data_IF_649205572365
#
_entry.id   IF_649205572365
#
_cell.length_a   1.000
_cell.length_b   1.000
_cell.length_c   1.000
_cell.angle_alpha   90.00
_cell.angle_beta   90.00
_cell.angle_gamma   90.00
#
_symmetry.space_group_name_H-M   'P 1'
#
loop_
_entity.id
_entity.type
_entity.pdbx_description
1 polymer ?
#
# COMPACT_ATOMS: atom_id res chain seq x y z
N UNK A 1 -9.63 -17.23 3.99
CA UNK A 1 -10.42 -17.74 3.24
C UNK A 1 -12.19 -17.93 4.12
N UNK A 2 -11.06 -18.89 4.99
CA UNK A 2 -12.28 -18.54 6.35
C UNK A 2 -12.88 -17.26 7.01
N UNK A 3 -13.62 -16.91 6.72
CA UNK A 3 -14.13 -15.73 7.25
C UNK A 3 -14.48 -14.34 6.21
N UNK A 4 -14.03 -14.67 4.54
CA UNK A 4 -14.49 -13.63 3.95
C UNK A 4 -15.32 -14.62 3.06
N UNK A 5 -17.23 -14.11 2.66
CA UNK A 5 -17.68 -14.76 2.01
C UNK A 5 -16.78 -13.91 1.01
N UNK A 6 -16.63 -15.19 -0.62
CA UNK A 6 -16.31 -15.43 -1.30
C UNK A 6 -16.95 -16.35 -2.59
N UNK A 7 -17.91 -15.16 -3.07
CA UNK A 7 -19.13 -15.22 -4.09
C UNK A 7 -18.91 -15.71 -5.28
N UNK A 8 -17.56 -15.56 -5.47
CA UNK A 8 -17.00 -15.67 -6.52
C UNK A 8 -16.36 -16.64 -6.94
N UNK A 9 -15.87 -17.94 -6.24
CA UNK A 9 -15.82 -18.85 -5.85
C UNK A 9 -17.24 -20.65 -6.28
N UNK A 10 -16.69 -21.09 -7.10
CA UNK A 10 -17.36 -22.20 -7.17
C UNK A 10 -17.35 -23.27 -5.69
N UNK A 11 -18.08 -23.95 -5.34
CA UNK A 11 -18.11 -24.97 -4.05
C UNK A 11 -17.34 -26.27 -4.32
N UNK A 12 -16.86 -26.61 -5.50
CA UNK A 12 -15.97 -27.22 -5.94
C UNK A 12 -14.37 -26.79 -5.95
N UNK A 13 -14.27 -26.01 -6.07
CA UNK A 13 -12.78 -25.02 -5.66
C UNK A 13 -12.23 -25.06 -4.58
N UNK A 14 -13.26 -25.17 -3.07
CA UNK A 14 -12.66 -24.58 -2.15
C UNK A 14 -12.12 -26.48 -1.61
N UNK A 15 -12.52 -27.24 -2.30
CA UNK A 15 -11.73 -28.87 -1.64
C UNK A 15 -10.24 -29.55 -2.42
N UNK A 16 -9.85 -28.47 -3.24
CA UNK A 16 -8.16 -28.53 -4.33
C UNK A 16 -7.39 -28.39 -2.99
N UNK A 17 -7.52 -28.42 -1.88
CA UNK A 17 -6.47 -28.49 -0.54
C UNK A 17 -6.41 -29.50 -0.10
N UNK A 18 -4.94 -30.12 -0.63
CA UNK A 18 -4.46 -31.42 0.46
C UNK A 18 -4.12 -31.61 1.61
N UNK A 19 -4.19 -32.45 2.51
CA UNK A 19 -3.85 -32.42 3.71
C UNK A 19 -2.15 -31.90 3.66
N UNK A 20 -2.30 -30.69 4.97
CA UNK A 20 -0.98 -30.43 5.01
C UNK A 20 -0.46 -30.47 6.06
N UNK A 21 0.93 -31.79 5.75
CA UNK A 21 1.61 -32.43 7.18
C UNK A 21 2.48 -31.70 8.07
N UNK A 22 2.94 -30.69 6.85
CA UNK A 22 4.19 -29.94 7.61
C UNK A 22 3.96 -28.41 7.26
N UNK A 23 2.46 -27.79 8.31
CA UNK A 23 2.87 -26.49 7.29
C UNK A 23 3.86 -25.03 7.82
N UNK A 24 5.09 -25.43 8.34
CA UNK A 24 6.15 -25.05 8.09
C UNK A 24 7.04 -24.92 6.90
N UNK A 25 7.21 -26.47 6.67
CA UNK A 25 7.54 -26.41 5.15
C UNK A 25 7.37 -25.99 4.25
N UNK A 26 6.39 -26.41 3.84
CA UNK A 26 4.99 -25.00 2.93
C UNK A 26 5.58 -24.12 3.13
N UNK A 27 5.31 -23.48 4.40
CA UNK A 27 5.27 -21.56 4.47
C UNK A 27 6.77 -21.47 3.77
N UNK A 28 7.97 -22.26 4.26
CA UNK A 28 9.29 -21.73 3.47
C UNK A 28 9.41 -22.35 1.96
N UNK A 29 8.84 -23.11 1.60
CA UNK A 29 9.01 -23.09 0.20
C UNK A 29 7.81 -22.31 -0.70
N UNK A 30 7.00 -21.93 0.08
CA UNK A 30 6.31 -20.62 -0.55
C UNK A 30 6.87 -19.27 -0.55
N UNK A 31 7.92 -18.98 0.69
CA UNK A 31 8.41 -17.94 0.76
C UNK A 31 9.42 -17.86 -0.13
N UNK A 32 10.42 -19.38 -0.09
CA UNK A 32 11.46 -18.66 -1.43
C UNK A 32 11.19 -18.63 -2.50
N UNK A 33 10.19 -19.31 -3.00
CA UNK A 33 9.74 -19.17 -4.35
C UNK A 33 9.11 -17.71 -4.73
N UNK A 34 8.51 -17.14 -3.63
CA UNK A 34 8.22 -15.77 -3.89
C UNK A 34 9.22 -14.78 -3.84
N UNK A 35 9.65 -15.27 -2.87
CA UNK A 35 11.65 -14.35 -2.74
C UNK A 35 12.47 -14.33 -4.49
N UNK A 36 12.43 -15.82 -5.05
CA UNK A 36 12.62 -15.56 -6.45
C UNK A 36 12.61 -15.34 -7.31
N UNK A 37 11.07 -15.80 -7.58
CA UNK A 37 9.96 -15.02 -8.60
C UNK A 37 9.27 -13.88 -8.42
N UNK A 38 9.51 -13.39 -7.17
CA UNK A 38 8.55 -12.31 -7.12
C UNK A 38 9.31 -11.07 -6.61
N UNK A 39 9.98 -11.13 -4.93
CA UNK A 39 10.56 -10.55 -4.54
C UNK A 39 11.96 -9.88 -4.69
N UNK A 40 12.61 -10.67 -5.15
CA UNK A 40 14.52 -10.06 -5.28
C UNK A 40 14.19 -9.82 -7.22
N UNK A 41 13.24 -10.35 -7.85
CA UNK A 41 12.95 -9.98 -9.49
C UNK A 41 12.83 -8.95 -9.42
N UNK A 42 11.77 -7.99 -8.49
CA UNK A 42 11.30 -6.72 -9.15
C UNK A 42 12.26 -5.71 -8.38
N UNK A 43 12.49 -6.20 -7.42
CA UNK A 43 13.51 -5.11 -6.66
C UNK A 43 14.67 -4.69 -7.34
N UNK A 44 16.02 -5.90 -8.06
CA UNK A 44 16.99 -5.85 -8.39
C UNK A 44 16.91 -5.27 -10.05
N UNK A 45 15.96 -5.35 -10.63
CA UNK A 45 15.26 -4.89 -11.44
C UNK A 45 15.30 -3.39 -11.78
N UNK A 46 14.31 -3.34 -11.45
CA UNK A 46 13.64 -1.45 -10.62
C UNK A 46 15.25 -0.93 -10.20
N UNK A 47 16.11 -1.29 -8.98
CA UNK A 47 17.22 -0.75 -8.93
C UNK A 47 18.09 -0.38 -10.17
N UNK A 48 18.53 -1.69 -10.66
CA UNK A 48 19.47 -1.75 -11.99
C UNK A 48 18.82 -0.75 -13.03
N UNK A 49 17.47 -0.49 -13.36
CA UNK A 49 16.97 0.36 -14.44
C UNK A 49 17.28 1.50 -13.92
N UNK A 50 17.31 1.88 -12.46
CA UNK A 50 17.78 3.45 -12.17
C UNK A 50 18.89 3.51 -11.77
N UNK A 51 19.72 2.18 -12.48
CA UNK A 51 21.33 2.57 -12.01
C UNK A 51 21.64 2.62 -10.60
N UNK A 52 21.33 1.87 -10.27
CA UNK A 52 21.00 1.44 -8.43
C UNK A 52 21.64 0.33 -7.72
N UNK A 53 22.62 0.24 -7.03
CA UNK A 53 22.75 -1.01 -6.68
C UNK A 53 21.45 -1.41 -5.22
N UNK A 54 20.58 -2.10 -5.44
CA UNK A 54 19.95 -2.54 -4.03
C UNK A 54 20.80 -4.23 -3.53
N UNK A 55 20.72 -4.03 -2.19
CA UNK A 55 21.45 -4.96 -1.61
C UNK A 55 20.31 -5.26 -0.33
N UNK A 56 20.12 -6.66 -0.28
CA UNK A 56 18.58 -7.36 0.73
C UNK A 56 20.02 -8.10 1.85
N UNK A 57 20.53 -7.38 3.02
CA UNK A 57 20.94 -8.03 4.17
C UNK A 57 20.28 -9.63 4.61
N UNK A 58 18.71 -8.97 4.69
CA UNK A 58 18.74 -10.32 5.01
C UNK A 58 17.96 -11.43 4.69
N UNK A 59 18.54 -11.72 3.57
CA UNK A 59 19.06 -12.48 2.68
C UNK A 59 20.73 -12.88 2.14
N UNK A 60 21.46 -12.50 3.14
CA UNK A 60 22.77 -13.60 3.59
C UNK A 60 22.39 -14.79 4.12
N UNK A 61 23.16 -15.37 3.52
CA UNK A 61 22.88 -17.07 3.07
C UNK A 61 23.34 -17.66 4.50
N UNK A 62 24.14 -16.59 5.44
CA UNK A 62 24.07 -17.31 6.54
C UNK A 62 23.30 -16.93 7.66
N UNK A 63 22.67 -15.87 7.51
CA UNK A 63 21.21 -15.67 8.44
C UNK A 63 20.28 -16.72 7.80
N UNK A 64 20.33 -16.78 6.35
CA UNK A 64 19.22 -17.71 6.08
C UNK A 64 19.58 -19.18 6.55
N UNK A 65 20.33 -19.65 6.38
CA UNK A 65 21.06 -20.92 7.14
C UNK A 65 20.81 -21.05 8.38
N UNK A 66 20.85 -19.77 9.05
CA UNK A 66 20.49 -20.25 10.59
C UNK A 66 19.62 -19.79 10.94
N UNK A 67 18.18 -19.35 10.19
CA UNK A 67 16.59 -19.31 10.48
C UNK A 67 16.04 -20.31 10.04
N UNK A 68 17.14 -21.39 8.88
CA UNK A 68 16.24 -22.28 8.72
C UNK A 68 16.74 -23.65 9.62
N UNK A 69 17.58 -23.47 10.82
CA UNK A 69 17.43 -24.55 11.22
C UNK A 69 16.77 -23.94 12.81
N UNK A 70 16.27 -22.99 12.88
CA UNK A 70 15.50 -22.88 14.14
C UNK A 70 14.51 -23.83 15.20
N UNK A 71 14.81 -23.93 16.03
CA UNK A 71 13.69 -24.78 16.98
C UNK A 71 12.38 -24.97 16.12
N UNK A 72 11.42 -26.24 16.44
CA UNK A 72 9.99 -25.38 16.04
C UNK A 72 9.28 -24.49 17.08
N UNK A 73 9.98 -24.52 18.35
CA UNK A 73 8.95 -23.35 19.10
C UNK A 73 9.55 -22.27 19.31
N UNK A 74 10.52 -21.80 18.60
CA UNK A 74 11.22 -20.76 18.67
C UNK A 74 10.50 -19.78 16.85
N UNK A 75 10.30 -20.66 15.75
CA UNK A 75 9.93 -20.26 14.42
C UNK A 75 8.15 -19.49 14.98
N UNK A 76 7.77 -19.21 15.48
CA UNK A 76 6.40 -18.41 16.12
C UNK A 76 6.89 -16.85 16.13
N UNK A 77 7.54 -16.58 17.27
CA UNK A 77 8.15 -15.81 17.44
C UNK A 77 9.37 -15.11 16.09
N UNK A 78 9.31 -15.89 15.89
CA UNK A 78 10.15 -15.37 14.35
C UNK A 78 9.57 -15.07 13.03
N UNK A 79 8.14 -15.68 12.83
CA UNK A 79 7.90 -15.40 11.40
C UNK A 79 6.41 -15.12 11.51
N UNK A 80 5.60 -14.75 12.86
CA UNK A 80 4.11 -13.63 13.02
C UNK A 80 4.81 -12.96 13.23
N UNK A 81 5.59 -12.45 14.10
CA UNK A 81 5.44 -10.84 14.76
C UNK A 81 7.39 -10.39 14.86
N UNK A 82 8.02 -11.49 14.47
CA UNK A 82 9.58 -10.82 14.86
C UNK A 82 9.62 -10.58 15.87
N UNK A 83 9.59 -11.04 16.61
CA UNK A 83 9.98 -10.75 18.33
C UNK A 83 11.52 -11.60 18.77
N UNK A 84 12.01 -12.29 17.95
CA UNK A 84 13.28 -12.51 17.93
C UNK A 84 14.06 -11.40 17.43
N UNK A 85 13.60 -11.05 16.21
CA UNK A 85 14.31 -9.97 15.50
C UNK A 85 14.79 -8.88 16.42
N UNK A 86 13.06 -8.04 17.30
CA UNK A 86 12.73 -6.86 17.92
C UNK A 86 13.87 -7.40 19.47
N UNK A 87 14.25 -8.47 20.12
CA UNK A 87 14.68 -8.91 20.94
C UNK A 87 16.25 -7.96 20.96
N UNK A 88 16.61 -8.89 19.58
CA UNK A 88 17.69 -8.84 19.27
C UNK A 88 18.44 -7.46 18.66
N UNK A 89 17.65 -6.50 18.15
CA UNK A 89 17.69 -5.31 17.46
C UNK A 89 17.70 -4.25 19.03
N UNK A 90 16.62 -4.37 20.20
CA UNK A 90 16.08 -3.61 21.15
C UNK A 90 16.99 -2.52 21.30
N UNK A 91 18.44 -3.18 21.68
CA UNK A 91 19.62 -2.11 22.01
C UNK A 91 20.01 -0.83 21.45
N UNK A 92 19.85 -1.44 20.29
CA UNK A 92 20.22 -0.39 18.92
C UNK A 92 19.05 0.66 18.30
N UNK A 93 17.69 0.22 18.71
CA UNK A 93 16.75 0.86 17.84
C UNK A 93 15.91 1.56 18.96
N UNK A 94 15.15 2.75 19.22
CA UNK A 94 14.16 3.68 19.63
C UNK A 94 12.90 2.41 20.44
N UNK A 95 12.32 2.69 21.62
CA UNK A 95 11.28 1.89 22.39
C UNK A 95 10.17 1.73 21.16
N UNK A 96 10.03 2.81 20.93
CA UNK A 96 8.44 2.72 19.77
C UNK A 96 9.06 2.40 18.49
N UNK A 97 10.11 2.01 18.05
CA UNK A 97 10.31 1.06 16.74
C UNK A 97 10.28 -0.31 16.90
N UNK A 98 10.70 -0.69 18.25
CA UNK A 98 10.77 -2.02 18.99
C UNK A 98 9.48 -2.24 18.80
N UNK A 99 8.53 -1.53 19.41
CA UNK A 99 7.11 -1.81 19.42
C UNK A 99 6.06 -1.85 18.66
N UNK A 100 6.77 -1.12 17.34
CA UNK A 100 5.71 -1.16 16.56
C UNK A 100 5.18 -2.12 15.41
N UNK A 101 3.77 -2.04 15.67
CA UNK A 101 3.11 -3.52 14.86
C UNK A 101 3.47 -3.62 13.72
N UNK A 102 3.74 -4.86 13.11
CA UNK A 102 3.80 -5.25 11.61
C UNK A 102 3.09 -4.84 10.97
N UNK A 103 2.97 -3.28 10.61
CA UNK A 103 2.45 -3.00 9.79
C UNK A 103 3.06 -3.32 7.85
N UNK A 104 2.21 -3.98 6.79
CA UNK A 104 2.30 -4.03 5.49
C UNK A 104 2.90 -2.72 5.01
N UNK A 105 3.67 -2.59 3.58
CA UNK A 105 4.14 -1.44 3.01
C UNK A 105 3.24 -0.54 2.33
N UNK A 106 2.18 -1.11 1.89
CA UNK A 106 0.80 -0.62 0.85
C UNK A 106 -0.40 -0.55 1.72
N UNK A 107 -0.44 -0.43 3.23
CA UNK A 107 -1.61 -0.94 3.56
C UNK A 107 -1.54 0.28 4.71
N UNK A 108 -1.74 1.42 3.85
CA UNK A 108 -1.88 3.04 5.36
C UNK A 108 -3.60 3.61 4.73
N UNK A 109 -3.74 4.60 5.44
CA UNK A 109 -5.04 5.28 5.27
C UNK A 109 -5.31 4.97 3.99
N UNK A 110 -4.69 5.80 2.99
CA UNK A 110 -4.49 6.06 1.37
C UNK A 110 -5.08 4.36 1.08
N UNK A 111 -5.37 3.33 1.75
CA UNK A 111 -5.63 2.06 0.69
C UNK A 111 -6.30 2.37 -0.63
N UNK A 112 -7.68 3.03 0.05
CA UNK A 112 -8.65 2.82 -0.44
C UNK A 112 -8.13 3.80 -2.11
N UNK A 113 -7.75 4.35 -2.34
CA UNK A 113 -7.23 5.06 -3.56
C UNK A 113 -7.06 4.28 -4.48
N UNK A 114 -5.83 3.48 -4.03
CA UNK A 114 -5.50 2.35 -4.63
C UNK A 114 -6.37 1.32 -5.27
N UNK A 115 -7.28 0.99 -4.02
CA UNK A 115 -8.07 0.23 -4.53
C UNK A 115 -9.13 0.78 -6.19
N UNK A 116 -9.40 2.20 -5.51
CA UNK A 116 -10.50 2.59 -6.35
C UNK A 116 -9.65 2.80 -7.71
N UNK A 117 -8.32 2.68 -8.24
CA UNK A 117 -7.69 2.54 -9.25
C UNK A 117 -7.29 1.32 -9.92
N UNK A 118 -7.50 -0.11 -8.71
CA UNK A 118 -7.63 -1.16 -9.30
C UNK A 118 -9.17 -1.71 -9.55
N UNK A 119 -9.98 -1.06 -9.21
CA UNK A 119 -11.36 -1.43 -9.07
C UNK A 119 -11.95 -0.93 -10.27
N UNK A 120 -11.68 0.25 -10.76
CA UNK A 120 -11.68 1.40 -12.27
C UNK A 120 -10.78 0.25 -13.28
N UNK A 121 -9.99 0.00 -13.20
CA UNK A 121 -9.00 -0.84 -14.12
C UNK A 121 -9.85 -1.87 -14.49
N UNK A 122 -10.68 -3.19 -13.66
CA UNK A 122 -11.33 -3.92 -13.45
C UNK A 122 -12.77 -3.58 -14.56
N UNK A 123 -13.50 -2.78 -14.28
CA UNK A 123 -14.83 -1.87 -14.58
C UNK A 123 -14.45 -1.87 -16.33
N UNK A 124 -13.41 -1.39 -16.51
CA UNK A 124 -12.80 -0.54 -17.88
C UNK A 124 -13.86 -1.97 -18.78
N UNK A 125 -13.67 -1.19 -20.26
CA UNK A 125 -14.26 -1.71 -21.15
C UNK A 125 -15.77 -2.62 -21.11
N UNK A 126 -16.29 -2.31 -20.18
CA UNK A 126 -17.43 -3.59 -19.73
C UNK A 126 -16.86 -4.77 -18.73
N UNK A 127 -15.61 -4.59 -18.15
CA UNK A 127 -15.00 -5.68 -17.83
C UNK A 127 -14.21 -6.57 -18.47
N UNK A 128 -14.03 -5.77 -19.37
CA UNK A 128 -13.26 -6.80 -20.79
C UNK A 128 -11.67 -7.98 -19.88
N UNK A 129 -10.69 -7.27 -18.81
CA UNK A 129 -9.72 -7.73 -18.43
C UNK A 129 -10.80 -8.92 -17.57
N UNK A 130 -11.96 -8.82 -16.78
CA UNK A 130 -12.53 -10.03 -16.58
C UNK A 130 -12.89 -11.02 -17.39
N UNK A 131 -13.61 -10.94 -18.38
CA UNK A 131 -14.22 -11.62 -19.13
C UNK A 131 -12.88 -12.46 -19.90
N UNK A 132 -11.90 -12.00 -20.28
CA UNK A 132 -10.39 -12.36 -20.73
C UNK A 132 -9.45 -13.62 -19.47
N UNK A 133 -10.14 -13.20 -18.12
CA UNK A 133 -9.50 -13.71 -17.27
C UNK A 133 -10.40 -15.33 -17.18
N UNK A 134 -11.72 -14.88 -17.35
CA UNK A 134 -12.74 -16.27 -17.54
C UNK A 134 -12.38 -16.92 -18.34
N UNK A 135 -12.05 -16.57 -19.40
CA UNK A 135 -11.44 -17.17 -21.03
C UNK A 135 -10.20 -18.32 -20.60
N UNK A 136 -9.86 -17.92 -19.06
CA UNK A 136 -8.75 -18.95 -19.37
C UNK A 136 -9.42 -20.41 -18.99
N UNK A 137 -8.67 -21.25 -19.54
CA UNK A 137 -9.06 -22.86 -19.56
C UNK A 137 -9.77 -23.26 -17.69
N UNK A 138 -8.99 -22.61 -17.00
CA UNK A 138 -9.07 -22.96 -15.47
C UNK A 138 -10.33 -22.27 -14.90
N UNK A 139 -10.51 -21.45 -15.38
CA UNK A 139 -10.95 -19.86 -14.86
C UNK A 139 -12.52 -20.50 -14.85
N UNK A 140 -13.29 -20.52 -15.78
CA UNK A 140 -14.53 -21.38 -16.01
C UNK A 140 -14.59 -22.04 -14.85
N UNK A 141 -14.41 -23.15 -14.68
CA UNK A 141 -14.08 -24.30 -13.76
C UNK A 141 -14.02 -23.85 -12.47
N UNK A 142 -13.17 -22.73 -11.80
CA UNK A 142 -13.27 -22.42 -10.60
C UNK A 142 -14.18 -21.22 -10.35
N UNK A 143 -14.57 -20.31 -11.37
CA UNK A 143 -14.86 -18.90 -11.04
C UNK A 143 -16.60 -19.02 -11.26
N UNK A 144 -16.86 -18.34 -10.59
CA UNK A 144 -18.44 -17.64 -11.18
C UNK A 144 -18.39 -16.66 -11.84
N UNK A 145 -18.51 -16.12 -12.73
CA UNK A 145 -18.53 -15.01 -13.91
C UNK A 145 -19.47 -13.84 -13.07
N UNK A 146 -20.53 -14.00 -13.30
CA UNK A 146 -21.66 -13.52 -12.65
C UNK A 146 -21.41 -12.59 -11.39
N UNK A 147 -20.90 -13.88 -10.62
CA UNK A 147 -20.98 -13.49 -9.27
C UNK A 147 -19.18 -12.03 -9.13
N UNK A 148 -18.55 -12.68 -10.05
CA UNK A 148 -17.87 -11.81 -10.14
C UNK A 148 -17.45 -10.64 -10.27
N UNK A 149 -18.60 -10.24 -11.08
CA UNK A 149 -18.85 -9.21 -12.23
C UNK A 149 -19.70 -8.16 -11.00
N UNK A 150 -20.71 -8.63 -10.30
CA UNK A 150 -21.68 -8.14 -9.29
C UNK A 150 -20.51 -7.67 -8.15
N UNK A 151 -19.29 -8.69 -7.52
CA UNK A 151 -18.43 -8.20 -7.06
C UNK A 151 -17.52 -7.05 -6.74
N UNK A 152 -17.51 -7.36 -7.90
CA UNK A 152 -16.57 -5.67 -9.04
C UNK A 152 -17.59 -4.58 -8.47
N UNK A 153 -18.50 -4.70 -9.50
CA UNK A 153 -19.69 -3.47 -9.28
C UNK A 153 -20.22 -2.99 -7.73
N UNK A 154 -19.81 -4.25 -6.34
CA UNK A 154 -20.32 -3.62 -5.16
C UNK A 154 -19.14 -2.96 -5.02
N UNK A 155 -18.09 -3.50 -5.35
CA UNK A 155 -16.61 -3.34 -4.24
C UNK A 155 -16.46 -1.47 -4.73
N UNK A 156 -16.54 -1.43 -6.02
CA UNK A 156 -16.05 -0.20 -6.73
C UNK A 156 -17.79 1.37 -6.71
N UNK A 157 -18.87 0.58 -6.03
CA UNK A 157 -19.53 1.39 -5.73
C UNK A 157 -19.53 2.47 -4.61
N UNK A 158 -18.31 2.65 -3.41
CA UNK A 158 -18.04 3.21 -3.02
C UNK A 158 -16.63 3.08 -2.77
N UNK A 159 -15.60 4.09 -1.76
CA UNK A 159 -14.50 3.82 -1.36
C UNK A 159 -14.29 2.93 -0.54
N UNK A 160 -13.75 2.11 -0.66
CA UNK A 160 -13.50 0.49 0.13
C UNK A 160 -12.04 0.21 0.37
N UNK A 161 -11.68 0.35 1.85
CA UNK A 161 -10.78 -0.57 1.83
C UNK A 161 -10.71 -2.29 2.16
N UNK A 162 -11.93 -3.10 1.68
CA UNK A 162 -11.94 -4.27 1.69
C UNK A 162 -10.72 -4.92 1.27
N UNK A 163 -10.54 -6.13 1.88
CA UNK A 163 -9.48 -7.10 1.44
C UNK A 163 -10.00 -8.11 0.00
N UNK A 164 -11.29 -7.85 -0.19
CA UNK A 164 -11.78 -8.69 -1.20
C UNK A 164 -11.07 -8.17 -2.48
N UNK A 165 -10.99 -7.39 -2.81
CA UNK A 165 -10.60 -6.18 -3.74
C UNK A 165 -9.01 -6.98 -3.96
N UNK A 166 -8.37 -7.50 -3.23
CA UNK A 166 -7.19 -8.17 -3.62
C UNK A 166 -7.54 -9.52 -4.17
N UNK A 167 -8.34 -10.53 -3.10
CA UNK A 167 -8.95 -11.35 -3.79
C UNK A 167 -9.18 -11.98 -5.18
N UNK A 168 -10.21 -10.90 -5.33
CA UNK A 168 -10.56 -10.64 -7.05
C UNK A 168 -8.93 -10.12 -8.00
N UNK A 169 -8.74 -9.25 -7.69
CA UNK A 169 -7.24 -9.24 -8.39
C UNK A 169 -6.31 -10.68 -8.68
N UNK A 170 -6.07 -11.45 -7.32
CA UNK A 170 -5.71 -12.55 -7.49
C UNK A 170 -5.89 -13.35 -8.51
N UNK A 171 -7.47 -13.60 -8.67
CA UNK A 171 -8.17 -14.52 -8.93
C UNK A 171 -8.23 -14.25 -10.35
N UNK A 172 -8.50 -13.13 -10.88
CA UNK A 172 -8.46 -12.00 -12.39
C UNK A 172 -7.22 -12.10 -13.01
N UNK A 173 -6.09 -12.38 -12.15
CA UNK A 173 -4.86 -12.14 -12.69
C UNK A 173 -4.23 -14.28 -12.64
N UNK A 174 -5.08 -14.82 -12.23
CA UNK A 174 -4.60 -16.18 -12.17
C UNK A 174 -5.16 -16.27 -13.73
N UNK A 175 -6.52 -16.11 -13.89
CA UNK A 175 -7.17 -16.66 -15.01
C UNK A 175 -6.64 -16.27 -16.47
N UNK A 176 -5.94 -15.17 -16.23
CA UNK A 176 -5.07 -14.25 -16.96
C UNK A 176 -3.76 -15.29 -17.43
N UNK A 177 -3.26 -15.53 -16.37
CA UNK A 177 -1.80 -16.58 -16.51
C UNK A 177 -1.85 -17.72 -17.05
N UNK A 178 -3.27 -18.23 -16.59
CA UNK A 178 -3.75 -19.74 -17.38
C UNK A 178 -3.82 -19.08 -18.95
N UNK A 179 -4.27 -18.59 -19.57
CA UNK A 179 -4.70 -18.19 -20.98
C UNK A 179 -3.06 -17.93 -21.36
N UNK A 180 -2.17 -17.38 -21.13
CA UNK A 180 -0.89 -16.56 -21.17
C UNK A 180 -0.12 -18.07 -21.16
N UNK A 181 -0.15 -18.83 -20.40
CA UNK A 181 0.48 -20.54 -20.56
C UNK A 181 0.04 -21.07 -21.66
N UNK A 182 -0.70 -21.14 -22.38
CA UNK A 182 -1.23 -21.62 -23.75
C UNK A 182 -1.00 -20.76 -24.50
N UNK A 183 -1.12 -19.73 -24.56
CA UNK A 183 -0.75 -18.62 -25.66
C UNK A 183 0.87 -17.70 -25.32
N UNK A 184 1.84 -18.25 -25.20
CA UNK A 184 2.70 -17.09 -24.18
C UNK A 184 3.15 -16.23 -25.60
N UNK A 185 3.02 -14.78 -24.39
CA UNK A 185 3.57 -13.66 -25.30
C UNK A 185 4.74 -13.83 -26.15
N UNK A 186 4.67 -13.21 -27.34
CA UNK A 186 6.04 -13.04 -28.46
C UNK A 186 7.26 -12.86 -27.14
N UNK A 187 8.24 -13.64 -27.47
CA UNK A 187 9.32 -13.13 -27.17
C UNK A 187 9.74 -11.56 -26.84
N UNK A 188 10.38 -10.96 -25.63
CA UNK A 188 10.89 -10.10 -25.58
C UNK A 188 11.58 -9.64 -26.73
N UNK A 189 11.90 -7.96 -27.39
CA UNK A 189 12.69 -8.09 -28.27
C UNK A 189 14.32 -8.10 -27.96
N UNK A 190 15.24 -8.09 -28.47
CA UNK A 190 16.63 -8.33 -28.25
C UNK A 190 17.16 -7.27 -28.14
N UNK A 191 16.78 -6.02 -27.15
CA UNK A 191 17.23 -4.72 -27.13
C UNK A 191 18.81 -5.41 -26.84
N UNK A 192 19.84 -4.73 -27.80
CA UNK A 192 21.16 -4.49 -27.26
C UNK A 192 21.58 -4.40 -25.68
N UNK A 193 22.16 -4.55 -25.15
CA UNK A 193 22.58 -4.11 -23.61
C UNK A 193 23.51 -2.61 -24.10
N UNK A 194 22.02 -1.79 -23.88
CA UNK A 194 23.17 -0.10 -23.30
C UNK A 194 23.68 -0.05 -22.10
N UNK A 195 25.24 0.26 -22.89
CA UNK A 195 26.59 0.36 -21.70
C UNK A 195 26.05 1.81 -21.34
N UNK A 196 25.90 1.57 -19.90
CA UNK A 196 25.82 3.25 -19.15
C UNK A 196 27.62 2.92 -18.57
N UNK A 197 28.06 3.51 -19.01
CA UNK A 197 29.59 3.40 -18.41
C UNK A 197 29.01 4.81 -16.87
N UNK A 198 28.50 4.27 -15.97
CA UNK A 198 28.52 5.27 -14.54
C UNK A 198 30.12 5.25 -14.19
N UNK A 199 30.35 6.48 -13.91
CA UNK A 199 31.70 6.72 -13.40
C UNK A 199 31.32 6.39 -12.05
N UNK A 200 31.63 5.39 -11.45
CA UNK A 200 32.13 5.06 -9.83
C UNK A 200 32.62 6.66 -9.17
N UNK A 201 32.28 7.01 -8.18
CA UNK A 201 33.13 7.85 -7.38
C UNK A 201 33.01 7.08 -6.57
N UNK A 202 34.62 6.75 -6.34
CA UNK A 202 35.14 6.35 -5.02
C UNK A 202 34.57 7.44 -3.56
N UNK A 203 33.24 7.25 -3.20
CA UNK A 203 32.52 7.98 -1.63
C UNK A 203 31.45 7.21 -1.12
N UNK A 204 32.06 6.09 -1.04
CA UNK A 204 31.34 5.99 1.10
C UNK A 204 32.27 5.50 1.55
N UNK A 205 32.92 7.26 1.93
CA UNK A 205 33.48 7.45 2.99
C UNK A 205 32.76 6.85 4.23
N UNK A 206 33.57 5.90 4.75
CA UNK A 206 33.20 4.95 6.16
C UNK A 206 32.75 5.79 7.21
N UNK A 207 33.04 7.12 7.61
CA UNK A 207 32.59 7.60 8.43
C UNK A 207 31.20 7.67 8.85
N UNK A 208 31.00 7.06 10.10
CA UNK A 208 29.60 7.09 11.06
C UNK A 208 28.77 8.12 10.56
N UNK A 209 28.06 7.59 9.53
CA UNK A 209 27.01 8.75 9.72
C UNK A 209 26.12 8.80 10.63
N UNK A 210 25.87 9.01 11.63
CA UNK A 210 24.53 9.49 12.42
C UNK A 210 23.62 9.05 11.43
N UNK A 211 23.05 8.55 11.30
CA UNK A 211 21.19 8.22 10.86
C UNK A 211 20.61 8.72 11.44
N UNK A 212 20.71 10.15 11.66
CA UNK A 212 19.31 10.63 12.33
C UNK A 212 18.38 9.94 11.49
N UNK A 213 17.07 9.21 11.99
CA UNK A 213 16.00 8.48 11.79
C UNK A 213 15.12 9.79 12.00
N UNK A 214 15.15 10.59 10.71
CA UNK A 214 13.92 11.28 11.39
C UNK A 214 12.66 10.38 11.28
N UNK A 215 12.00 10.22 12.36
CA UNK A 215 10.39 9.57 12.36
C UNK A 215 9.54 10.92 11.42
N UNK A 216 7.91 10.24 11.36
CA UNK A 216 7.02 10.72 10.86
C UNK A 216 7.85 12.19 11.17
N UNK A 217 7.08 12.89 10.26
CA UNK A 217 7.55 14.66 10.27
C UNK A 217 6.54 15.38 11.63
N UNK A 218 7.30 15.78 12.73
CA UNK A 218 6.69 16.25 13.74
C UNK A 218 6.15 17.59 13.63
N UNK A 219 4.95 17.51 13.39
CA UNK A 219 3.77 18.16 13.06
C UNK A 219 4.16 19.41 14.29
N UNK A 220 4.94 20.68 14.41
CA UNK A 220 5.09 21.59 15.90
C UNK A 220 3.94 22.80 15.30
N UNK A 221 3.70 23.62 16.15
CA UNK A 221 3.10 24.63 16.24
C UNK A 221 3.53 25.60 15.39
N UNK A 222 4.60 26.19 15.34
CA UNK A 222 5.54 27.09 14.48
C UNK A 222 5.77 26.35 12.82
N UNK A 223 5.47 25.01 12.38
CA UNK A 223 5.25 24.95 10.55
C UNK A 223 3.79 25.78 10.15
N UNK A 224 4.38 26.45 9.12
CA UNK A 224 3.74 26.79 8.49
C UNK A 224 2.54 25.96 7.18
N UNK A 225 1.67 26.47 7.17
CA UNK A 225 1.00 25.41 6.37
C UNK A 225 0.19 26.33 5.47
N UNK A 226 -0.27 26.27 4.15
CA UNK A 226 -1.58 26.99 3.00
C UNK A 226 -2.37 26.03 2.60
N UNK A 227 -3.47 26.69 1.60
CA UNK A 227 -4.58 25.48 0.90
C UNK A 227 -3.74 24.84 0.00
N UNK A 228 -3.61 23.75 -0.42
CA UNK A 228 -3.74 23.54 -2.00
C UNK A 228 -4.24 24.09 -2.66
N UNK A 229 -3.57 24.88 -4.54
CA UNK A 229 -4.10 24.85 -5.22
C UNK A 229 -5.25 24.40 -5.79
N UNK A 230 -5.52 22.88 -5.40
CA UNK A 230 -6.19 21.69 -5.80
C UNK A 230 -7.58 22.05 -5.17
N UNK A 231 -7.40 22.54 -4.29
CA UNK A 231 -8.57 22.59 -3.23
C UNK A 231 -9.94 23.37 -3.72
N UNK A 232 -10.97 22.69 -3.37
CA UNK A 232 -12.66 23.90 -3.73
C UNK A 232 -13.18 23.83 -2.25
N UNK A 233 -13.43 24.75 -1.52
CA UNK A 233 -14.41 24.61 -0.96
C UNK A 233 -15.52 24.66 -1.59
N UNK A 234 -16.73 24.06 -1.36
CA UNK A 234 -17.98 24.02 -1.89
C UNK A 234 -19.06 24.30 -0.97
N UNK A 235 -20.35 24.98 -1.31
CA UNK A 235 -21.28 24.82 0.15
C UNK A 235 -22.76 24.36 -0.68
N UNK A 236 -23.25 24.25 -0.55
CA UNK A 236 -25.06 23.72 -0.62
C UNK A 236 -26.04 24.87 0.17
N UNK A 237 -26.36 26.00 -0.64
CA UNK A 237 -27.07 26.74 -0.04
C UNK A 237 -28.50 25.95 0.73
N UNK A 238 -28.96 25.21 0.61
CA UNK A 238 -30.44 24.37 0.42
C UNK A 238 -30.20 23.71 1.96
N UNK A 239 -29.54 23.38 2.91
CA UNK A 239 -29.16 22.90 3.87
C UNK A 239 -27.51 23.62 4.80
N UNK A 240 -27.04 24.33 4.16
CA UNK A 240 -25.78 24.97 4.99
C UNK A 240 -24.65 23.70 4.69
N UNK A 241 -24.70 22.73 3.94
CA UNK A 241 -23.82 21.68 3.89
C UNK A 241 -22.36 22.30 3.24
N UNK A 242 -21.11 22.42 3.51
CA UNK A 242 -19.87 22.15 3.41
C UNK A 242 -19.53 21.41 2.36
N UNK A 243 -18.57 21.17 0.98
CA UNK A 243 -17.68 19.83 1.06
C UNK A 243 -16.58 20.25 0.74
N UNK A 244 -15.50 19.61 0.93
CA UNK A 244 -14.27 19.95 0.32
C UNK A 244 -13.84 18.72 -0.56
N UNK A 245 -13.69 19.75 -2.10
CA UNK A 245 -13.46 19.02 -3.47
C UNK A 245 -11.63 18.79 -3.28
N UNK A 246 -11.25 18.20 -3.44
CA UNK A 246 -9.46 17.68 -4.22
C UNK A 246 -9.07 17.26 -5.29
N UNK A 247 -8.33 17.86 -5.76
CA UNK A 247 -8.56 17.58 -8.05
C UNK A 247 -9.83 17.72 -8.18
N UNK A 248 -10.71 17.74 -8.41
CA UNK A 248 -12.19 18.09 -8.96
C UNK A 248 -12.79 16.75 -8.03
N UNK A 249 -12.70 15.88 -7.28
CA UNK A 249 -13.38 15.24 -6.53
C UNK A 249 -14.07 15.74 -5.23
N UNK A 250 -14.98 15.47 -4.53
CA UNK A 250 -15.63 15.49 -3.38
C UNK A 250 -15.13 14.53 -2.31
N UNK A 251 -14.26 14.41 -1.54
CA UNK A 251 -13.60 14.06 -0.73
C UNK A 251 -14.13 13.85 1.01
N UNK A 252 -14.99 15.33 1.41
CA UNK A 252 -15.63 15.54 2.85
C UNK A 252 -16.37 15.70 2.60
N UNK A 253 -17.41 16.15 3.41
CA UNK A 253 -18.96 16.57 3.59
C UNK A 253 -18.36 17.05 5.27
N UNK A 254 -18.83 18.48 5.59
CA UNK A 254 -18.10 19.50 6.48
C UNK A 254 -19.22 19.62 7.23
N UNK A 255 -19.90 19.39 7.99
CA UNK A 255 -20.98 20.38 9.11
C UNK A 255 -20.20 21.77 9.11
N UNK A 256 -21.62 23.35 8.80
CA UNK A 256 -21.42 24.32 9.20
C UNK A 256 -20.13 25.04 9.89
N UNK A 257 -20.25 24.65 11.37
CA UNK A 257 -19.70 25.27 12.40
C UNK A 257 -18.25 24.13 12.31
N UNK A 258 -18.12 22.69 11.78
CA UNK A 258 -17.09 22.96 12.18
C UNK A 258 -15.21 23.10 11.93
N UNK A 259 -14.84 22.66 13.18
CA UNK A 259 -13.80 23.17 13.49
C UNK A 259 -12.59 23.42 12.29
N UNK A 260 -12.80 21.82 11.36
CA UNK A 260 -12.16 22.07 10.27
C UNK A 260 -12.68 22.74 9.21
N UNK A 261 -13.70 23.69 9.04
CA UNK A 261 -14.11 24.26 7.96
C UNK A 261 -13.85 26.05 8.51
N UNK A 262 -13.77 26.13 10.24
CA UNK A 262 -12.91 27.25 10.10
C UNK A 262 -11.57 26.99 9.92
N UNK A 263 -10.86 26.30 10.40
CA UNK A 263 -9.69 26.01 9.43
C UNK A 263 -9.16 26.41 8.14
N UNK A 264 -10.04 26.02 6.91
CA UNK A 264 -9.73 25.58 5.69
C UNK A 264 -10.17 27.22 5.68
N UNK A 265 -10.76 28.04 5.71
CA UNK A 265 -11.46 29.08 5.44
C UNK A 265 -10.48 29.86 5.90
N UNK A 266 -10.10 29.88 7.30
CA UNK A 266 -8.61 30.70 7.83
C UNK A 266 -7.27 30.72 6.66
N UNK A 267 -7.19 29.30 5.93
CA UNK A 267 -6.52 28.94 5.07
C UNK A 267 -6.27 29.63 3.51
N UNK A 268 -7.74 29.99 3.50
CA UNK A 268 -7.82 30.93 1.99
C UNK A 268 -6.89 31.86 1.65
N UNK A 269 -5.86 31.95 1.07
CA UNK A 269 -5.29 33.12 0.49
C UNK A 269 -3.98 33.07 1.19
N UNK A 270 -4.07 32.40 2.42
CA UNK A 270 -3.25 32.58 3.41
C UNK A 270 -1.65 31.48 3.86
N UNK A 271 -1.31 32.07 3.85
CA UNK A 271 -0.01 30.59 4.81
C UNK A 271 0.56 31.45 6.06
N UNK A 272 0.34 30.80 7.17
CA UNK A 272 1.03 31.34 8.07
C UNK A 272 1.00 29.87 9.15
N UNK A 273 2.27 30.11 10.00
CA UNK A 273 2.49 28.99 11.23
C UNK A 273 0.65 28.01 11.81
N UNK A 274 1.07 26.97 12.20
CA UNK A 274 -0.30 26.26 12.44
C UNK A 274 -0.69 27.31 13.84
N UNK A 275 0.22 27.66 14.59
CA UNK A 275 -0.22 28.72 16.01
C UNK A 275 -0.96 29.98 15.03
N UNK A 276 -0.60 30.73 14.48
CA UNK A 276 -0.77 31.95 14.26
C UNK A 276 -2.46 31.75 13.08
N UNK A 277 -2.28 30.88 12.80
CA UNK A 277 -3.95 30.41 12.10
C UNK A 277 -4.81 30.28 13.06
N UNK A 278 -4.13 29.10 13.94
CA UNK A 278 -5.33 28.74 15.00
C UNK A 278 -5.53 30.03 15.96
N UNK A 279 -4.69 31.05 16.04
CA UNK A 279 -4.77 32.32 16.94
C UNK A 279 -6.12 32.99 16.24
N UNK A 280 -5.56 33.17 14.81
CA UNK A 280 -6.67 34.09 13.83
C UNK A 280 -8.13 33.20 13.83
N UNK A 281 -8.14 32.05 13.93
CA UNK A 281 -9.94 31.08 13.65
C UNK A 281 -10.35 31.25 15.27
N UNK A 282 -9.56 31.08 15.89
CA UNK A 282 -10.11 30.69 17.31
C UNK A 282 -10.36 29.44 17.83
N UNK A 283 -9.25 28.91 17.34
CA UNK A 283 -9.17 27.37 17.50
C UNK A 283 -7.80 26.95 18.35
N UNK A 284 -7.81 25.89 18.82
CA UNK A 284 -6.77 25.33 19.62
C UNK A 284 -5.86 24.49 18.63
N UNK A 285 -4.45 24.62 18.81
CA UNK A 285 -3.69 23.64 18.04
C UNK A 285 -3.78 21.68 18.35
N UNK A 286 -4.28 22.25 19.62
CA UNK A 286 -4.33 20.35 20.00
C UNK A 286 -5.34 19.58 19.25
N UNK A 287 -6.41 20.78 19.38
CA UNK A 287 -7.66 19.69 18.81
C UNK A 287 -7.96 19.76 17.12
N UNK A 288 -7.20 20.26 16.60
CA UNK A 288 -7.30 20.33 15.07
C UNK A 288 -5.90 19.49 14.63
N UNK A 289 -5.10 19.40 15.53
CA UNK A 289 -3.99 18.51 15.09
C UNK A 289 -3.99 16.83 13.85
N UNK A 290 -5.05 16.58 14.34
CA UNK A 290 -4.93 15.23 13.81
C UNK A 290 -5.92 15.47 12.51
N UNK A 291 -7.21 16.39 12.57
CA UNK A 291 -7.28 16.81 10.75
C UNK A 291 -6.00 17.84 9.97
N UNK A 292 -5.54 18.68 11.07
CA UNK A 292 -4.58 19.00 9.68
C UNK A 292 -3.17 17.96 9.28
N UNK A 293 -3.30 16.64 10.03
CA UNK A 293 -2.43 16.05 9.72
C UNK A 293 -2.91 15.02 8.93
N UNK A 294 -4.17 14.92 8.99
CA UNK A 294 -5.01 13.92 7.47
C UNK A 294 -5.33 15.01 6.68
N UNK A 295 -5.64 16.14 6.43
CA UNK A 295 -5.65 17.52 5.37
C UNK A 295 -4.21 17.37 4.78
N UNK A 296 -3.11 17.09 5.17
CA UNK A 296 -1.95 16.90 4.88
C UNK A 296 -1.85 15.26 4.05
N UNK A 297 -2.07 14.81 4.43
CA UNK A 297 -2.15 13.26 3.61
C UNK A 297 -2.44 13.64 2.80
N UNK A 298 -4.00 14.25 2.46
CA UNK A 298 -5.01 14.43 1.67
C UNK A 298 -4.45 14.94 0.44
N UNK A 299 -3.47 15.58 0.66
CA UNK A 299 -3.00 17.01 -0.09
C UNK A 299 -3.92 18.44 -0.27
N UNK A 300 -5.00 18.11 0.54
CA UNK A 300 -5.70 19.27 1.12
C UNK A 300 -4.67 20.49 1.49
N UNK A 301 -3.94 20.43 2.32
CA UNK A 301 -3.19 21.28 2.81
C UNK A 301 -1.65 20.77 2.83
N UNK A 302 -1.08 22.38 2.48
CA UNK A 302 0.78 21.60 2.56
C UNK A 302 1.38 22.36 3.40
N UNK A 303 2.03 21.65 3.81
CA UNK A 303 3.63 22.18 4.47
C UNK A 303 4.42 23.74 3.71
N UNK A 304 4.48 24.61 4.06
CA UNK A 304 5.28 25.69 3.24
C UNK A 304 6.94 26.55 4.43
#
# INVERSE_FOLDING_TARGET
WDGENAPFLRDGALGLGGDVDDAYAEYVAWEHRKVQQYNVWHEDRTAAGSGIEARVPFLDHRLVDFTSRLPLDLRPELLWDKTILRRATSPFLPQDMVDRPKGPFFYGAGVHHTYRTFLSMLEQDGGALIERALDGPQAAQMLDGDALHAAVAELAAQPTSSPQVEIVLRLVNMGLLSGMAEEPPPPMIDAAPVQVMARASDAVDSSTRELELNGPLALTDDRSIGLSPRVLLLSRPEDGTWFLAVDGSIEYELEGDSETLVLLRALEGSTSSIKQICATAGLEPETIRDDVRQLISDGAVLLV
#
